data_IF_875664191698
#
_entry.id   IF_875664191698
#
_cell.length_a   1.000
_cell.length_b   1.000
_cell.length_c   1.000
_cell.angle_alpha   90.00
_cell.angle_beta   90.00
_cell.angle_gamma   90.00
#
_symmetry.space_group_name_H-M   'P 1'
#
loop_
_entity.id
_entity.type
_entity.pdbx_description
1 polymer ?
#
# COMPACT_ATOMS: atom_id res chain seq x y z
N UNK A 1 7.80 12.66 -31.70
CA UNK A 1 6.71 12.55 -30.72
C UNK A 1 6.77 13.36 -29.92
N UNK A 2 6.15 14.59 -30.02
CA UNK A 2 5.61 15.69 -28.61
C UNK A 2 5.57 14.55 -27.60
N UNK A 3 6.47 14.54 -26.88
CA UNK A 3 6.56 13.74 -24.72
C UNK A 3 5.31 14.96 -24.62
N UNK A 4 4.12 14.44 -24.58
CA UNK A 4 3.41 14.64 -23.19
C UNK A 4 3.26 15.12 -21.93
N UNK A 5 3.74 15.62 -21.71
CA UNK A 5 4.34 15.62 -19.81
C UNK A 5 3.21 16.07 -19.28
N UNK A 6 2.76 14.84 -18.21
CA UNK A 6 1.47 14.67 -17.59
C UNK A 6 1.53 15.99 -16.52
N UNK A 7 0.28 16.85 -16.74
CA UNK A 7 -0.17 17.71 -15.83
C UNK A 7 0.42 17.48 -14.49
N UNK A 8 1.38 18.10 -13.48
CA UNK A 8 1.79 17.14 -12.29
C UNK A 8 0.77 18.33 -11.27
N UNK A 9 0.69 18.23 -10.16
CA UNK A 9 0.12 18.49 -9.04
C UNK A 9 1.38 18.45 -7.48
N UNK A 10 0.82 19.16 -6.65
CA UNK A 10 1.45 18.90 -5.34
C UNK A 10 0.63 18.15 -4.77
N UNK A 11 0.76 16.85 -3.77
CA UNK A 11 -0.22 16.19 -2.21
C UNK A 11 0.47 17.43 -1.67
N UNK A 12 -0.50 17.84 -0.73
CA UNK A 12 -0.22 18.82 0.26
C UNK A 12 -1.73 18.31 1.63
N UNK A 13 -1.50 19.45 2.43
CA UNK A 13 -2.36 18.72 3.67
C UNK A 13 -3.95 19.10 3.20
N UNK A 14 -4.50 19.89 1.46
CA UNK A 14 -5.93 19.60 1.29
C UNK A 14 -5.91 18.55 0.68
N UNK A 15 -4.78 17.26 0.87
CA UNK A 15 -5.87 16.18 0.08
C UNK A 15 -6.44 15.86 1.50
N UNK A 16 -6.33 16.44 3.02
CA UNK A 16 -7.29 15.44 4.10
C UNK A 16 -8.47 15.83 3.66
N UNK A 17 -9.26 16.77 3.13
CA UNK A 17 -10.43 17.50 3.03
C UNK A 17 -11.31 16.21 1.86
N UNK A 18 -10.41 15.25 1.48
CA UNK A 18 -11.25 13.71 0.90
C UNK A 18 -10.97 13.06 1.62
N UNK A 19 -10.72 13.07 2.77
CA UNK A 19 -11.47 11.47 3.72
C UNK A 19 -12.79 11.77 3.99
N UNK A 20 -13.55 10.24 3.36
CA UNK A 20 -14.76 10.26 3.94
C UNK A 20 -15.32 10.84 5.72
N UNK A 21 -16.57 10.93 5.85
CA UNK A 21 -16.58 11.14 7.04
C UNK A 21 -17.15 10.12 7.95
N UNK A 22 -17.07 9.71 9.53
CA UNK A 22 -17.27 9.14 9.96
C UNK A 22 -18.62 8.86 10.85
N UNK A 23 -19.69 9.19 10.22
CA UNK A 23 -20.75 9.46 10.82
C UNK A 23 -21.00 9.13 12.52
N UNK A 24 -21.99 9.40 13.36
CA UNK A 24 -21.70 8.53 14.56
C UNK A 24 -22.46 7.61 14.86
N UNK A 25 -23.98 7.09 13.69
CA UNK A 25 -24.48 5.98 13.60
C UNK A 25 -23.79 4.62 12.48
N UNK A 26 -22.64 5.18 12.78
CA UNK A 26 -21.64 3.90 12.14
C UNK A 26 -21.38 2.75 12.93
N UNK A 27 -21.44 2.02 11.59
CA UNK A 27 -20.85 0.04 12.63
C UNK A 27 -19.50 -0.42 11.69
N UNK A 28 -18.88 -1.30 11.91
CA UNK A 28 -17.98 -1.85 11.56
C UNK A 28 -18.00 -1.60 9.87
N UNK A 29 -19.06 -2.47 9.83
CA UNK A 29 -19.67 -2.66 8.34
C UNK A 29 -19.48 -1.20 7.24
N UNK A 30 -19.74 -0.36 7.97
CA UNK A 30 -19.72 1.32 7.23
C UNK A 30 -18.29 1.23 6.84
N UNK A 31 -17.10 0.81 7.59
CA UNK A 31 -15.91 1.32 7.07
C UNK A 31 -15.13 0.16 6.28
N UNK A 32 -15.99 -1.03 5.58
CA UNK A 32 -15.41 -1.83 4.99
C UNK A 32 -14.31 -3.18 5.65
N UNK A 33 -14.11 -3.93 4.87
CA UNK A 33 -13.36 -5.00 5.48
C UNK A 33 -12.13 -5.12 4.34
N UNK A 34 -11.15 -5.06 5.17
CA UNK A 34 -9.82 -5.10 4.27
C UNK A 34 -9.64 -6.90 4.92
N UNK A 35 -8.81 -7.20 4.24
CA UNK A 35 -8.67 -9.08 3.34
C UNK A 35 -7.00 -8.34 3.29
N UNK A 36 -6.34 -8.82 4.14
CA UNK A 36 -4.94 -8.93 4.49
C UNK A 36 -3.74 -10.80 4.38
N UNK A 37 -2.82 -10.39 3.13
CA UNK A 37 -2.11 -11.67 3.13
C UNK A 37 -0.98 -11.28 2.52
N UNK A 38 -0.12 -11.29 3.44
CA UNK A 38 1.56 -10.37 4.40
C UNK A 38 1.87 -11.41 5.32
N UNK A 39 3.16 -11.27 5.14
CA UNK A 39 4.15 -12.21 5.98
C UNK A 39 4.32 -13.59 5.82
N UNK A 40 5.85 -14.32 6.23
CA UNK A 40 6.32 -15.08 5.87
C UNK A 40 6.82 -15.34 7.50
N UNK A 41 7.43 -16.60 7.57
CA UNK A 41 8.06 -17.50 9.00
C UNK A 41 9.37 -16.54 8.77
N UNK A 42 9.88 -15.60 8.03
CA UNK A 42 11.23 -15.22 8.23
C UNK A 42 10.45 -13.66 7.78
N UNK A 43 9.33 -12.97 8.28
CA UNK A 43 9.11 -11.68 7.80
C UNK A 43 7.66 -11.46 8.53
N UNK A 44 7.66 -12.09 9.63
CA UNK A 44 5.71 -11.65 10.50
C UNK A 44 5.82 -10.46 10.93
N UNK A 45 7.53 -9.32 11.01
CA UNK A 45 7.48 -8.07 10.83
C UNK A 45 6.63 -7.28 10.08
N UNK A 46 6.47 -7.46 8.88
CA UNK A 46 5.84 -7.13 7.92
C UNK A 46 4.21 -7.08 7.91
N UNK A 47 3.62 -8.48 8.08
CA UNK A 47 2.31 -8.39 8.53
C UNK A 47 2.24 -7.62 9.30
N UNK A 48 2.91 -7.07 10.51
CA UNK A 48 2.64 -6.84 11.80
C UNK A 48 2.46 -5.10 10.82
N UNK A 49 3.09 -4.79 10.21
CA UNK A 49 3.44 -3.35 10.10
C UNK A 49 1.94 -2.91 9.51
N UNK A 50 2.25 -3.95 8.27
CA UNK A 50 0.97 -3.73 7.28
C UNK A 50 -0.62 -3.64 8.30
N UNK A 51 -0.86 -4.59 8.76
CA UNK A 51 -2.14 -4.72 9.78
C UNK A 51 -2.17 -3.26 10.56
N UNK A 52 -1.05 -3.24 11.39
CA UNK A 52 -1.23 -2.20 12.18
C UNK A 52 -1.27 -0.49 11.28
N UNK A 53 -0.66 -0.17 10.37
CA UNK A 53 -1.21 0.81 9.53
C UNK A 53 -2.51 0.67 8.76
N UNK A 54 -3.29 -0.37 8.72
CA UNK A 54 -4.77 -0.68 8.35
C UNK A 54 -5.65 -0.07 9.77
N UNK A 55 -5.13 -0.99 10.66
CA UNK A 55 -6.21 -0.33 11.70
C UNK A 55 -6.35 0.97 12.03
N UNK A 56 -4.93 1.87 12.33
CA UNK A 56 -5.05 3.06 12.69
C UNK A 56 -5.32 4.22 11.86
N UNK A 57 -5.75 3.30 10.54
CA UNK A 57 -6.03 4.45 9.33
C UNK A 57 -7.94 3.82 9.18
N UNK A 58 -8.30 3.49 9.95
CA UNK A 58 -10.08 3.67 10.24
C UNK A 58 -10.61 2.50 9.77
N UNK A 59 -10.27 1.52 9.13
CA UNK A 59 -10.85 0.06 9.00
C UNK A 59 -11.67 -0.62 9.65
N UNK A 60 -13.23 -0.88 9.00
CA UNK A 60 -13.71 -1.31 10.37
C UNK A 60 -13.51 -2.77 10.67
N UNK A 61 -13.06 -3.49 9.73
CA UNK A 61 -12.39 -4.97 9.80
C UNK A 61 -11.61 -5.44 9.32
N UNK A 62 -10.33 -6.12 9.58
CA UNK A 62 -9.44 -6.50 9.11
C UNK A 62 -9.12 -7.75 9.10
N UNK A 63 -9.09 -8.71 8.21
CA UNK A 63 -8.75 -10.05 8.33
C UNK A 63 -7.67 -10.49 7.79
N UNK A 64 -6.84 -11.31 8.37
CA UNK A 64 -5.30 -11.50 7.95
C UNK A 64 -5.20 -12.91 7.72
N UNK A 65 -5.10 -13.00 6.42
CA UNK A 65 -4.82 -14.73 6.08
C UNK A 65 -3.05 -14.78 6.13
N UNK A 66 -2.67 -15.88 6.91
CA UNK A 66 -1.22 -16.02 7.16
C UNK A 66 -1.16 -17.58 7.33
N UNK A 67 0.48 -18.24 6.96
CA UNK A 67 0.50 -19.25 7.66
C UNK A 67 0.50 -19.54 8.56
N UNK A 68 0.18 -21.21 9.62
CA UNK A 68 0.16 -20.72 11.15
C UNK A 68 1.36 -20.51 12.09
N UNK A 69 2.50 -19.92 11.55
CA UNK A 69 3.37 -19.70 12.41
C UNK A 69 3.24 -17.79 12.61
N UNK A 70 3.35 -17.63 11.52
CA UNK A 70 2.54 -16.10 11.28
C UNK A 70 1.72 -16.00 12.16
N UNK A 71 0.55 -16.20 11.57
CA UNK A 71 -0.50 -16.22 12.84
C UNK A 71 -0.68 -16.31 14.04
N UNK A 72 0.12 -17.48 14.60
CA UNK A 72 0.61 -17.23 16.02
C UNK A 72 1.25 -16.31 17.17
N UNK A 73 2.40 -16.01 15.57
CA UNK A 73 3.22 -14.68 16.40
C UNK A 73 2.21 -13.54 16.24
N UNK A 74 1.56 -13.18 15.40
CA UNK A 74 1.15 -12.17 15.45
C UNK A 74 -0.57 -11.94 16.43
N UNK A 75 -1.22 -12.96 16.50
CA UNK A 75 -2.23 -13.00 17.44
C UNK A 75 -1.84 -12.76 18.96
N UNK A 76 -0.37 -13.02 19.10
CA UNK A 76 0.75 -12.13 20.22
C UNK A 76 0.16 -10.39 20.75
N UNK A 77 0.35 -10.19 19.32
CA UNK A 77 0.61 -8.57 19.06
C UNK A 77 -0.38 -7.98 18.74
N UNK A 78 -1.65 -8.69 17.90
CA UNK A 78 -3.04 -8.29 17.41
C UNK A 78 -4.08 -8.84 18.17
N UNK A 79 -5.33 -7.28 18.93
CA UNK A 79 -6.18 -8.42 19.30
C UNK A 79 -7.28 -8.17 18.22
N UNK A 80 -6.86 -7.41 17.72
CA UNK A 80 -8.65 -6.51 16.75
C UNK A 80 -8.81 -7.25 15.39
N UNK A 81 -7.46 -7.96 14.21
CA UNK A 81 -8.09 -8.95 13.44
C UNK A 81 -8.76 -10.03 13.26
N UNK A 82 -9.56 -10.64 12.83
CA UNK A 82 -10.10 -11.63 12.33
C UNK A 82 -8.90 -12.72 11.46
N UNK A 83 -8.88 -14.19 11.91
CA UNK A 83 -7.58 -14.52 11.38
C UNK A 83 -8.56 -15.77 11.13
N UNK A 84 -7.95 -15.96 9.27
CA UNK A 84 -8.45 -16.85 8.44
C UNK A 84 -7.23 -17.95 7.88
N UNK A 85 -7.49 -19.24 7.05
CA UNK A 85 -6.27 -19.36 6.29
C UNK A 85 -6.41 -19.04 5.14
N UNK A 86 -5.37 -19.33 4.57
CA UNK A 86 -4.66 -18.68 3.57
C UNK A 86 -5.49 -19.51 1.77
N UNK A 87 -5.99 -20.73 2.40
CA UNK A 87 -7.08 -21.58 1.43
C UNK A 87 -8.43 -21.16 1.58
N UNK A 88 -8.39 -20.16 2.39
CA UNK A 88 -10.41 -19.48 2.09
C UNK A 88 -9.81 -17.84 1.53
N UNK A 89 -9.59 -17.87 0.34
CA UNK A 89 -9.28 -17.00 -0.33
C UNK A 89 -9.60 -17.49 -1.70
N UNK A 90 -10.48 -16.36 -2.37
CA UNK A 90 -10.71 -15.10 -2.19
C UNK A 90 -12.04 -14.50 -1.22
N UNK A 91 -11.96 -14.08 -0.22
CA UNK A 91 -13.20 -13.86 1.20
C UNK A 91 -13.47 -12.98 0.07
N UNK A 92 -15.16 -13.58 -0.01
CA UNK A 92 -16.33 -12.67 -0.82
C UNK A 92 -16.79 -11.66 0.27
N UNK A 93 -16.51 -11.23 1.25
CA UNK A 93 -16.90 -10.38 2.31
C UNK A 93 -16.46 -8.92 2.18
N UNK A 94 -15.00 -9.18 1.56
CA UNK A 94 -14.21 -8.10 1.29
C UNK A 94 -14.55 -7.06 0.35
N UNK A 95 -13.94 -6.00 0.73
CA UNK A 95 -14.42 -4.64 0.44
C UNK A 95 -13.15 -3.92 -0.45
N UNK A 96 -11.96 -4.49 -0.03
CA UNK A 96 -10.42 -4.43 -0.69
C UNK A 96 -9.79 -5.44 0.18
N UNK A 97 -8.33 -5.42 -0.61
CA UNK A 97 -7.06 -6.63 -0.41
C UNK A 97 -5.83 -6.15 -0.01
N UNK A 98 -5.37 -6.38 0.53
CA UNK A 98 -3.59 -5.90 0.49
C UNK A 98 -2.97 -7.48 0.44
N UNK A 99 -2.10 -7.46 -0.24
CA UNK A 99 -1.30 -8.47 -0.69
C UNK A 99 0.11 -8.19 -0.63
N UNK A 100 1.28 -8.93 -0.30
CA UNK A 100 2.78 -9.06 -0.77
C UNK A 100 3.72 -8.56 0.10
N UNK A 101 3.53 -7.68 0.89
CA UNK A 101 4.47 -6.96 2.60
C UNK A 101 5.29 -8.83 2.88
N UNK A 102 6.26 -9.04 2.55
CA UNK A 102 6.88 -9.94 3.38
C UNK A 102 6.46 -11.21 3.45
N UNK A 103 5.84 -11.43 1.94
CA UNK A 103 5.55 -12.78 1.51
C UNK A 103 6.38 -14.04 1.53
N UNK A 104 7.33 -13.55 1.04
CA UNK A 104 8.64 -14.53 0.82
C UNK A 104 8.39 -14.74 -0.95
N UNK A 105 9.77 -15.82 -1.54
CA UNK A 105 8.87 -15.77 -2.84
C UNK A 105 8.67 -17.64 -3.16
N UNK A 106 8.77 -18.19 -2.11
CA UNK A 106 8.15 -19.35 -2.42
C UNK A 106 6.49 -19.32 -2.38
N UNK A 107 6.02 -18.40 -2.73
CA UNK A 107 4.50 -18.02 -3.15
C UNK A 107 4.30 -17.99 -4.25
N UNK A 108 5.03 -18.52 -5.34
CA UNK A 108 4.43 -17.78 -7.11
C UNK A 108 3.39 -18.47 -7.32
N UNK A 109 3.04 -20.04 -7.01
CA UNK A 109 1.98 -20.82 -7.22
C UNK A 109 0.76 -20.20 -6.63
N UNK A 110 0.58 -20.25 -5.35
CA UNK A 110 -0.62 -18.80 -4.54
C UNK A 110 -0.87 -17.74 -5.51
N UNK A 111 0.16 -16.91 -5.79
CA UNK A 111 -0.33 -15.71 -6.03
C UNK A 111 -0.68 -16.18 -7.32
N UNK A 112 -0.51 -16.62 -8.44
CA UNK A 112 -0.96 -16.99 -9.97
C UNK A 112 -2.45 -17.77 -9.79
N UNK A 113 -2.66 -18.48 -9.03
CA UNK A 113 -3.80 -18.88 -8.81
C UNK A 113 -4.93 -17.73 -7.98
N UNK A 114 -4.52 -16.84 -7.31
CA UNK A 114 -5.14 -16.23 -6.30
C UNK A 114 -5.87 -14.78 -7.26
N UNK A 115 -4.57 -13.82 -7.36
CA UNK A 115 -4.64 -12.56 -8.01
C UNK A 115 -5.75 -12.50 -9.07
N UNK A 116 -5.65 -13.47 -10.07
CA UNK A 116 -6.52 -13.18 -11.29
C UNK A 116 -7.89 -13.68 -10.65
N UNK A 117 -8.22 -13.67 -9.19
CA UNK A 117 -9.20 -14.26 -8.89
C UNK A 117 -9.89 -12.81 -8.10
N UNK A 118 -9.20 -11.84 -7.57
CA UNK A 118 -9.43 -11.05 -6.82
C UNK A 118 -10.37 -9.79 -7.43
N UNK A 119 -11.39 -9.63 -7.10
CA UNK A 119 -12.48 -8.64 -8.02
C UNK A 119 -12.55 -7.51 -7.22
N UNK A 120 -12.34 -7.37 -6.15
CA UNK A 120 -12.19 -5.86 -5.74
C UNK A 120 -10.89 -5.17 -5.53
N UNK A 121 -10.81 -3.85 -5.09
CA UNK A 121 -9.57 -2.90 -4.84
C UNK A 121 -8.66 -3.42 -3.95
N UNK A 122 -7.30 -3.60 -4.66
CA UNK A 122 -6.43 -4.62 -4.03
C UNK A 122 -4.99 -3.31 -4.01
N UNK A 123 -4.45 -3.47 -3.04
CA UNK A 123 -2.73 -3.11 -2.66
C UNK A 123 -2.15 -4.14 -3.30
N UNK A 124 -1.13 -4.12 -4.17
CA UNK A 124 -0.01 -5.17 -4.12
C UNK A 124 1.22 -4.46 -3.96
N UNK A 125 1.99 -4.59 -2.80
CA UNK A 125 3.67 -4.25 -2.78
C UNK A 125 4.66 -5.44 -2.53
N UNK A 126 5.71 -4.96 -2.49
CA UNK A 126 7.25 -5.76 -2.34
C UNK A 126 7.11 -7.11 -3.18
N UNK A 127 6.96 -8.37 -2.47
CA UNK A 127 7.41 -9.66 -3.00
C UNK A 127 5.57 -9.88 -3.81
N UNK A 128 4.49 -9.36 -4.15
CA UNK A 128 3.43 -9.47 -5.45
C UNK A 128 4.02 -8.38 -6.26
N UNK A 129 5.03 -7.70 -6.44
CA UNK A 129 5.65 -6.72 -7.38
C UNK A 129 7.06 -7.60 -7.83
N UNK A 130 7.53 -8.21 -7.40
CA UNK A 130 8.75 -9.38 -7.48
C UNK A 130 8.10 -10.15 -8.73
N UNK A 131 7.21 -10.52 -7.94
CA UNK A 131 6.29 -11.97 -8.66
C UNK A 131 5.79 -11.28 -10.29
N UNK A 132 5.10 -9.89 -10.25
CA UNK A 132 4.84 -9.40 -12.12
C UNK A 132 6.24 -8.64 -12.45
N UNK A 133 6.99 -8.70 -11.55
CA UNK A 133 8.47 -8.90 -12.50
C UNK A 133 9.47 -10.17 -12.93
N UNK A 134 8.36 -10.91 -12.31
CA UNK A 134 8.94 -12.17 -13.46
C UNK A 134 7.68 -13.11 -14.10
N UNK A 135 6.29 -12.71 -13.77
CA UNK A 135 5.13 -13.07 -14.39
C UNK A 135 4.55 -11.97 -15.03
N UNK A 136 4.93 -11.10 -16.43
CA UNK A 136 4.45 -9.58 -17.06
C UNK A 136 3.44 -10.22 -17.20
N UNK A 137 2.62 -10.82 -17.85
CA UNK A 137 1.76 -11.45 -18.42
C UNK A 137 0.28 -11.45 -17.23
N UNK A 138 0.70 -11.49 -16.42
CA UNK A 138 -0.17 -11.80 -14.91
C UNK A 138 -0.85 -10.77 -14.08
N UNK A 139 0.08 -9.56 -14.59
CA UNK A 139 -0.95 -8.46 -14.80
C UNK A 139 -2.20 -7.54 -15.49
N UNK A 140 -1.84 -8.17 -16.89
CA UNK A 140 -2.83 -8.43 -18.07
C UNK A 140 -3.98 -9.34 -16.98
N UNK A 141 -4.39 -10.28 -16.59
CA UNK A 141 -5.19 -11.11 -15.67
C UNK A 141 -5.84 -10.45 -14.41
N UNK A 142 -5.40 -9.41 -14.06
CA UNK A 142 -5.79 -9.01 -13.00
C UNK A 142 -7.41 -8.44 -13.68
N UNK A 143 -8.52 -8.20 -12.61
CA UNK A 143 -9.55 -8.36 -12.85
C UNK A 143 -10.56 -7.31 -12.20
N UNK A 144 -10.17 -6.59 -10.93
CA UNK A 144 -10.45 -5.38 -10.06
C UNK A 144 -9.27 -4.31 -10.06
N UNK A 145 -9.57 -3.08 -9.52
CA UNK A 145 -8.68 -2.14 -9.69
C UNK A 145 -7.65 -2.26 -8.70
N UNK A 146 -6.74 -1.92 -8.73
CA UNK A 146 -5.47 -2.20 -7.68
C UNK A 146 -4.77 -0.72 -8.06
N UNK A 147 -3.73 -0.85 -6.68
CA UNK A 147 -2.75 0.26 -6.61
C UNK A 147 -1.17 -0.32 -6.31
N UNK A 148 -0.26 -0.10 -6.90
CA UNK A 148 0.92 -0.99 -7.08
C UNK A 148 1.83 -0.14 -6.29
N UNK A 149 2.83 -0.20 -5.33
CA UNK A 149 3.37 1.16 -4.49
C UNK A 149 5.24 0.52 -4.55
N UNK A 150 5.58 -0.35 -5.75
CA UNK A 150 6.81 0.20 -6.25
C UNK A 150 7.64 1.26 -5.07
N UNK A 151 9.49 0.87 -4.63
CA UNK A 151 10.38 1.41 -4.42
C UNK A 151 10.79 1.68 -5.78
N UNK A 152 12.04 2.33 -6.23
CA UNK A 152 12.74 2.75 -7.35
C UNK A 152 13.49 1.31 -7.91
N UNK A 153 13.64 0.00 -6.80
CA UNK A 153 14.83 -0.75 -7.37
C UNK A 153 13.65 -2.25 -8.13
N UNK A 154 12.55 -2.02 -7.52
CA UNK A 154 11.30 -2.93 -7.75
C UNK A 154 10.71 -2.12 -9.09
N UNK A 155 10.56 -0.79 -9.12
CA UNK A 155 10.21 -0.42 -10.40
C UNK A 155 10.97 -1.03 -11.98
N UNK A 156 12.39 -0.83 -11.11
CA UNK A 156 13.60 -1.62 -12.37
C UNK A 156 13.33 -2.41 -12.61
N UNK A 157 13.09 -3.56 -11.69
CA UNK A 157 13.08 -5.21 -12.23
C UNK A 157 11.33 -5.19 -12.85
N UNK A 158 10.78 -4.30 -12.44
CA UNK A 158 9.11 -4.84 -13.43
C UNK A 158 9.09 -3.93 -14.61
N UNK A 159 10.11 -2.78 -14.55
CA UNK A 159 9.99 -2.17 -16.56
C UNK A 159 11.22 -3.02 -17.18
N UNK A 160 12.46 -3.13 -16.37
CA UNK A 160 13.69 -3.08 -17.09
C UNK A 160 14.53 -2.01 -17.17
N UNK A 161 14.04 -0.76 -16.88
CA UNK A 161 14.87 0.06 -16.58
C UNK A 161 15.90 0.26 -15.65
N UNK A 162 16.65 1.21 -15.50
CA UNK A 162 17.65 1.07 -14.62
C UNK A 162 16.97 2.09 -13.63
N UNK A 163 17.76 1.71 -12.34
CA UNK A 163 17.21 3.13 -11.34
C UNK A 163 17.86 4.33 -11.44
N UNK A 164 18.59 4.37 -12.26
CA UNK A 164 19.24 5.97 -12.41
C UNK A 164 18.12 6.66 -13.86
N UNK A 165 17.65 6.03 -14.43
CA UNK A 165 16.97 6.44 -15.68
C UNK A 165 15.55 7.31 -14.79
N UNK A 166 15.24 5.67 -13.97
CA UNK A 166 13.76 5.85 -13.14
C UNK A 166 13.41 7.10 -12.58
N UNK A 167 14.80 7.43 -11.66
CA UNK A 167 14.77 8.65 -11.16
C UNK A 167 14.63 9.96 -11.82
N UNK A 168 15.56 9.65 -12.68
CA UNK A 168 15.61 11.31 -14.02
C UNK A 168 14.14 11.59 -14.21
N UNK A 169 13.39 10.55 -14.74
CA UNK A 169 12.41 10.37 -15.43
C UNK A 169 11.03 10.08 -14.35
N UNK A 170 10.47 10.33 -12.93
CA UNK A 170 9.63 9.51 -12.15
C UNK A 170 8.17 9.56 -12.74
N UNK A 171 7.68 11.05 -13.01
CA UNK A 171 6.69 11.78 -12.89
C UNK A 171 6.51 10.88 -14.35
N UNK A 172 7.26 10.90 -15.88
CA UNK A 172 6.64 10.72 -17.07
C UNK A 172 6.33 9.08 -16.87
N UNK A 173 7.69 7.99 -16.45
CA UNK A 173 7.64 6.83 -16.24
C UNK A 173 6.26 6.13 -15.48
N UNK A 174 5.90 6.81 -14.17
CA UNK A 174 4.90 6.24 -13.45
C UNK A 174 3.44 6.73 -13.94
N UNK A 175 3.46 7.44 -14.73
CA UNK A 175 2.35 7.71 -15.61
C UNK A 175 2.19 7.10 -16.79
N UNK A 176 3.16 6.90 -17.38
CA UNK A 176 3.10 5.87 -18.51
C UNK A 176 2.95 4.23 -18.18
N UNK A 177 3.36 4.28 -17.25
CA UNK A 177 2.90 2.50 -16.32
C UNK A 177 1.65 2.87 -15.58
N UNK A 178 1.30 3.86 -15.49
CA UNK A 178 -0.19 3.78 -14.68
C UNK A 178 -1.40 3.47 -15.73
N UNK A 179 -1.11 4.11 -16.97
CA UNK A 179 -2.20 4.65 -18.20
C UNK A 179 -1.65 3.21 -18.83
N UNK A 180 -0.57 2.44 -19.22
CA UNK A 180 -0.15 1.34 -19.76
C UNK A 180 -0.95 0.15 -18.89
N UNK A 181 -1.10 -0.20 -17.90
CA UNK A 181 -1.52 -0.89 -16.99
C UNK A 181 -2.88 -1.02 -16.56
N UNK A 182 -3.61 0.34 -16.46
CA UNK A 182 -4.96 0.63 -16.00
C UNK A 182 -5.05 0.71 -14.59
N UNK A 183 -3.93 1.31 -13.83
CA UNK A 183 -3.33 0.67 -12.37
C UNK A 183 -3.06 2.51 -11.70
N UNK A 184 -3.12 2.50 -10.56
CA UNK A 184 -2.72 3.46 -9.50
C UNK A 184 -1.33 3.26 -9.19
N UNK A 185 -0.53 3.92 -9.66
CA UNK A 185 1.06 3.67 -9.30
C UNK A 185 1.75 4.77 -8.37
N UNK A 186 2.24 4.29 -7.54
CA UNK A 186 2.64 4.80 -5.69
C UNK A 186 4.19 4.57 -6.41
N UNK A 187 5.30 5.37 -6.65
CA UNK A 187 6.74 5.36 -7.17
C UNK A 187 7.10 5.57 -5.59
N UNK A 188 7.54 5.39 -4.65
CA UNK A 188 8.04 5.08 -3.41
C UNK A 188 9.58 5.91 -3.99
N UNK A 189 9.78 7.18 -2.41
CA UNK A 189 11.11 7.79 -2.51
C UNK A 189 10.72 9.00 -2.32
N UNK A 190 11.73 9.81 -1.91
CA UNK A 190 11.71 11.48 -1.62
C UNK A 190 10.51 11.75 -2.70
N UNK A 191 10.00 12.31 -2.52
CA UNK A 191 8.67 13.12 -3.74
C UNK A 191 8.14 12.13 -3.74
N UNK A 192 7.85 11.32 -3.77
CA UNK A 192 6.62 10.22 -3.55
C UNK A 192 6.02 10.29 -4.95
N UNK A 193 5.79 10.07 -5.89
CA UNK A 193 4.65 10.00 -7.01
C UNK A 193 3.62 9.27 -7.27
N UNK A 194 2.19 9.69 -7.27
CA UNK A 194 0.97 8.77 -7.18
C UNK A 194 0.56 8.97 -8.64
N UNK A 195 0.78 8.40 -9.55
CA UNK A 195 -0.14 8.55 -10.96
C UNK A 195 -1.21 7.74 -11.01
N UNK A 196 -2.22 7.97 -11.34
CA UNK A 196 -3.50 7.49 -12.40
C UNK A 196 -3.48 6.73 -13.27
N UNK A 197 -4.25 5.71 -13.83
CA UNK A 197 -4.61 5.61 -15.80
C UNK A 197 -5.34 6.49 -16.20
N UNK A 198 -5.90 8.03 -15.48
CA UNK A 198 -6.40 8.83 -16.39
C UNK A 198 -5.28 9.67 -16.83
N UNK A 199 -3.95 9.67 -16.20
CA UNK A 199 -3.28 10.54 -16.17
C UNK A 199 -2.35 11.76 -15.61
N UNK A 200 -3.71 11.80 -14.70
CA UNK A 200 -3.12 12.58 -13.25
C UNK A 200 -1.85 12.55 -12.99
N UNK A 201 -1.53 13.47 -12.39
CA UNK A 201 0.37 12.63 -11.79
C UNK A 201 0.54 13.98 -9.99
N UNK A 202 0.29 12.96 -9.14
CA UNK A 202 0.40 13.95 -7.98
C UNK A 202 1.89 13.59 -7.35
N UNK A 203 2.33 14.61 -6.82
CA UNK A 203 3.97 14.57 -6.41
C UNK A 203 3.52 14.60 -4.63
N UNK A 204 4.25 14.03 -3.36
CA UNK A 204 3.69 14.31 -2.23
C UNK A 204 5.15 15.51 -2.02
N UNK A 205 4.60 16.15 -1.00
CA UNK A 205 5.61 17.15 -0.44
C UNK A 205 5.81 16.75 1.23
N UNK A 206 5.11 15.72 1.57
CA UNK A 206 5.42 15.29 3.21
C UNK A 206 6.56 14.13 2.97
N UNK A 207 7.29 13.94 3.93
CA UNK A 207 8.17 13.38 3.75
C UNK A 207 9.38 13.55 5.26
N UNK A 208 10.09 12.32 5.74
CA UNK A 208 11.09 12.69 6.30
C UNK A 208 12.50 11.42 5.99
N UNK A 209 13.71 11.42 6.31
CA UNK A 209 14.77 10.36 5.86
C UNK A 209 14.52 9.14 7.17
N UNK A 210 13.80 9.81 8.01
CA UNK A 210 13.24 8.63 9.28
C UNK A 210 12.42 7.62 8.35
N UNK A 211 11.93 7.83 7.57
CA UNK A 211 11.01 6.78 6.93
C UNK A 211 12.28 5.90 6.33
N UNK A 212 13.46 6.44 5.52
CA UNK A 212 14.21 5.69 5.02
C UNK A 212 14.47 4.01 5.95
N UNK A 213 13.44 3.21 6.40
CA UNK A 213 14.03 1.84 7.13
C UNK A 213 13.22 0.85 6.72
N UNK A 214 13.46 -0.27 7.03
CA UNK A 214 12.46 -1.45 6.65
C UNK A 214 11.58 -2.05 7.60
N UNK A 215 10.24 -1.94 6.97
CA UNK A 215 8.98 -1.64 7.56
C UNK A 215 8.06 -0.36 7.43
N UNK A 216 8.45 0.94 7.08
CA UNK A 216 7.86 1.72 6.21
C UNK A 216 6.95 1.82 5.63
N UNK A 217 7.45 0.80 4.73
CA UNK A 217 6.80 0.80 2.50
C UNK A 217 5.54 -0.46 3.37
N UNK A 218 5.49 -0.97 4.32
CA UNK A 218 4.66 -1.97 4.74
C UNK A 218 3.05 -1.79 5.61
N UNK A 219 3.88 -0.70 6.36
CA UNK A 219 2.56 0.49 7.06
C UNK A 219 2.35 1.73 5.90
N UNK A 220 2.67 2.02 5.12
CA UNK A 220 2.03 2.99 3.97
C UNK A 220 1.08 2.01 3.12
N UNK A 221 1.71 0.51 2.40
CA UNK A 221 0.39 -0.07 1.94
C UNK A 221 -0.88 -0.48 2.87
N UNK A 222 -0.39 -1.11 4.49
CA UNK A 222 -1.62 -1.00 5.27
C UNK A 222 -2.73 0.14 4.88
N UNK A 223 -1.95 1.19 5.18
CA UNK A 223 -2.81 2.66 5.14
C UNK A 223 -3.60 2.81 4.11
N UNK A 224 -2.80 3.03 3.11
CA UNK A 224 -3.57 2.92 1.66
C UNK A 224 -4.58 1.72 0.96
N UNK A 225 -4.34 0.44 1.37
CA UNK A 225 -5.56 -0.39 1.77
C UNK A 225 -6.63 -0.36 2.44
N UNK A 226 -6.51 0.33 4.23
CA UNK A 226 -7.35 0.61 5.11
C UNK A 226 -8.03 1.80 3.97
N UNK A 227 -7.65 2.39 3.39
CA UNK A 227 -8.51 3.41 2.77
C UNK A 227 -9.62 3.41 1.69
N UNK A 228 -8.90 2.22 1.07
CA UNK A 228 -9.70 1.57 -0.13
C UNK A 228 -10.92 0.45 -0.03
N UNK A 229 -10.67 0.10 1.67
CA UNK A 229 -11.67 -0.61 1.67
C UNK A 229 -12.62 0.28 2.74
N UNK A 230 -12.60 1.39 3.00
CA UNK A 230 -13.43 2.68 3.62
C UNK A 230 -14.35 2.79 2.55
N UNK A 231 -13.58 2.86 1.01
CA UNK A 231 -14.23 3.42 0.17
C UNK A 231 -14.12 4.41 -0.68
N UNK A 232 -12.65 4.54 -0.79
CA UNK A 232 -11.91 5.51 -1.55
C UNK A 232 -11.52 5.33 -2.69
N UNK A 233 -11.75 6.03 -4.07
CA UNK A 233 -11.05 5.50 -4.64
C UNK A 233 -9.09 5.00 -4.73
N UNK A 234 -8.59 4.37 -6.04
CA UNK A 234 -7.25 4.01 -5.70
C UNK A 234 -6.20 5.34 -6.06
N UNK A 235 -6.64 5.86 -6.82
CA UNK A 235 -5.63 7.51 -6.65
C UNK A 235 -6.18 8.27 -5.36
N UNK A 236 -7.66 8.57 -4.87
CA UNK A 236 -7.50 9.08 -3.36
C UNK A 236 -6.73 8.70 -2.33
N UNK A 237 -7.18 7.52 -2.21
CA UNK A 237 -6.53 6.41 -1.11
C UNK A 237 -5.12 6.88 -1.38
N UNK A 238 -4.34 6.02 -2.52
CA UNK A 238 -2.70 6.70 -2.43
C UNK A 238 -2.76 7.97 -1.90
N UNK A 239 -3.02 8.76 -2.85
CA UNK A 239 -2.63 10.33 -1.92
C UNK A 239 -2.74 10.44 -0.83
N UNK A 240 -3.97 9.99 0.03
CA UNK A 240 -4.22 10.34 1.46
C UNK A 240 -2.83 9.77 2.06
N UNK A 241 -2.91 8.35 1.69
CA UNK A 241 -1.81 7.58 2.40
C UNK A 241 -0.39 8.19 2.56
N UNK A 242 0.12 8.39 0.99
CA UNK A 242 1.54 8.89 0.96
C UNK A 242 1.97 10.34 1.93
N UNK A 243 0.85 11.16 1.62
CA UNK A 243 0.88 11.93 2.45
C UNK A 243 0.74 12.00 4.12
N UNK A 244 -0.10 11.35 4.59
CA UNK A 244 -0.19 10.98 6.07
C UNK A 244 1.10 10.34 6.35
N UNK A 245 1.21 9.41 5.78
CA UNK A 245 2.65 8.45 5.98
C UNK A 245 3.63 9.43 6.09
N UNK A 246 4.16 10.54 5.18
CA UNK A 246 5.05 11.40 5.61
C UNK A 246 5.26 12.21 6.36
N UNK A 247 4.32 12.58 6.71
CA UNK A 247 4.18 13.71 7.84
C UNK A 247 4.16 13.02 9.29
N UNK A 248 3.75 11.58 9.12
CA UNK A 248 3.99 10.95 10.30
C UNK A 248 5.71 10.36 10.42
N UNK A 249 6.49 9.98 9.50
CA UNK A 249 7.52 10.58 9.30
C UNK A 249 8.14 11.82 9.76
N UNK A 250 7.38 12.93 9.10
CA UNK A 250 8.20 13.94 9.93
C UNK A 250 8.43 14.47 11.39
N UNK A 251 7.15 14.20 11.84
CA UNK A 251 6.94 14.19 13.03
C UNK A 251 7.70 13.04 14.15
N UNK A 252 7.68 12.04 13.72
CA UNK A 252 8.81 11.39 14.32
C UNK A 252 10.05 11.35 14.33
N UNK A 253 10.30 11.95 13.20
CA UNK A 253 11.71 13.02 13.30
C UNK A 253 11.93 13.98 14.57
N UNK A 254 11.18 14.40 14.31
CA UNK A 254 10.99 16.09 15.23
C UNK A 254 11.45 15.32 16.58
N UNK A 255 10.36 14.36 17.06
CA UNK A 255 10.32 13.61 18.51
C UNK A 255 11.39 13.12 19.04
N UNK A 256 12.04 12.17 17.99
CA UNK A 256 13.06 11.20 18.51
C UNK A 256 14.06 11.33 17.47
N UNK A 257 14.67 12.02 16.43
CA UNK A 257 15.16 12.56 15.34
C UNK A 257 14.90 11.15 14.60
N UNK A 258 15.64 11.72 13.47
CA UNK A 258 15.51 10.41 12.00
C UNK A 258 16.03 9.42 12.53
N UNK A 259 17.35 8.89 13.29
CA UNK A 259 17.66 7.29 13.74
C UNK A 259 17.09 7.13 14.73
N UNK A 260 16.11 7.84 15.57
CA UNK A 260 15.52 7.33 16.31
C UNK A 260 13.85 6.43 16.42
N UNK A 261 13.28 7.22 15.33
CA UNK A 261 12.11 6.86 14.90
C UNK A 261 12.02 5.65 14.21
N UNK A 262 11.05 4.62 14.91
CA UNK A 262 10.72 3.31 13.98
C UNK A 262 9.56 3.28 13.14
N UNK A 263 9.48 2.37 12.26
CA UNK A 263 8.37 2.08 11.26
C UNK A 263 7.33 1.52 12.52
N UNK A 264 7.34 1.14 13.23
CA UNK A 264 6.28 0.58 14.76
C UNK A 264 5.46 1.62 14.94
N UNK A 265 6.04 2.78 14.96
CA UNK A 265 5.61 4.01 15.79
C UNK A 265 5.01 4.80 15.01
N UNK A 266 5.15 4.73 13.30
CA UNK A 266 4.10 5.54 12.30
C UNK A 266 2.96 5.13 12.23
N UNK A 267 1.97 3.86 12.77
CA UNK A 267 1.03 3.55 13.06
C UNK A 267 -0.14 4.78 13.62
N UNK A 268 0.36 4.60 15.02
CA UNK A 268 0.22 5.60 15.82
C UNK A 268 -0.03 7.00 15.87
N UNK A 269 1.00 7.78 15.06
CA UNK A 269 1.33 9.24 14.51
C UNK A 269 -0.08 9.34 13.56
N UNK A 270 -0.18 8.38 12.36
CA UNK A 270 -0.77 8.38 11.33
C UNK A 270 -2.46 8.31 11.59
N UNK A 271 -2.74 7.64 13.11
CA UNK A 271 -3.98 7.90 13.69
C UNK A 271 -4.17 8.78 14.20
N UNK A 272 -3.40 9.93 14.55
CA UNK A 272 -3.71 11.20 15.38
C UNK A 272 -3.61 12.09 14.31
N UNK A 273 -3.05 11.86 12.79
CA UNK A 273 -3.50 12.87 11.63
C UNK A 273 -4.48 12.77 11.22
N UNK A 274 -4.65 11.46 10.70
CA UNK A 274 -7.10 11.49 10.32
C UNK A 274 -7.78 11.38 11.52
N UNK A 275 -7.65 11.55 12.71
CA UNK A 275 -8.65 11.32 13.79
C UNK A 275 -8.41 12.99 14.07
#
# INVERSE_FOLDING_TARGET
MLTHVPAQFAIEESVLRRLLPRPADSHKGTFGTLVSLCGSQNMPGAAYLSACGALRSGVGLLKIAAGPEVKRILQMRLAEPVWMDSASLPDTSATAFLCGCGLGRETDELLGDLLPQIRVPAVYDADCINYFSLHKDEMDRLSGPYVLTPHPAEFSRLTGLSVAEIQQNRAELASSFAKKHGCVLVLKGKNTVVASPDGHVGINTSGSDALAKGGSGDVLAGVIASLLAQGHDGFTAARIGVYVHGLAGERLAERYGAHGALPSDLPEEIGRILG
#
